data_IF_755893782937
#
_entry.id   IF_755893782937
#
_cell.length_a   1.000
_cell.length_b   1.000
_cell.length_c   1.000
_cell.angle_alpha   90.00
_cell.angle_beta   90.00
_cell.angle_gamma   90.00
#
_symmetry.space_group_name_H-M   'P 1'
#
loop_
_entity.id
_entity.type
_entity.pdbx_description
1 polymer ?
#
# COMPACT_ATOMS: atom_id res chain seq x y z
N UNK A 1 -7.02 -7.06 -22.66
CA UNK A 1 -7.31 -8.48 -21.37
C UNK A 1 -8.36 -8.40 -20.89
N UNK A 2 -8.89 -9.95 -20.83
CA UNK A 2 -9.62 -10.13 -20.12
C UNK A 2 -9.53 -9.77 -18.77
N UNK A 3 -9.80 -8.86 -17.70
CA UNK A 3 -10.13 -8.62 -16.72
C UNK A 3 -10.68 -9.87 -15.18
N UNK A 4 -9.57 -10.97 -14.72
CA UNK A 4 -10.30 -11.43 -13.80
C UNK A 4 -11.69 -10.73 -13.14
N UNK A 5 -12.50 -11.26 -12.96
CA UNK A 5 -13.72 -10.69 -12.36
C UNK A 5 -13.47 -9.88 -10.73
N UNK A 6 -13.60 -9.25 -9.89
CA UNK A 6 -13.16 -8.56 -9.35
C UNK A 6 -13.44 -9.91 -7.83
N UNK A 7 -14.66 -10.52 -7.82
CA UNK A 7 -15.41 -11.46 -6.47
C UNK A 7 -13.70 -13.16 -7.01
N UNK A 8 -13.34 -13.17 -8.04
CA UNK A 8 -12.31 -14.50 -8.19
C UNK A 8 -11.25 -14.15 -8.40
N UNK A 9 -10.92 -12.87 -8.49
CA UNK A 9 -9.66 -11.94 -7.74
C UNK A 9 -9.41 -12.64 -5.87
N UNK A 10 -10.74 -11.63 -5.87
CA UNK A 10 -10.75 -12.00 -4.35
C UNK A 10 -11.11 -13.41 -3.50
N UNK A 11 -11.18 -14.41 -4.03
CA UNK A 11 -11.35 -15.69 -4.12
C UNK A 11 -9.94 -16.41 -4.14
N UNK A 12 -9.30 -15.69 -5.00
CA UNK A 12 -8.34 -16.33 -5.71
C UNK A 12 -6.83 -15.88 -4.75
N UNK A 13 -6.96 -14.79 -3.95
CA UNK A 13 -5.82 -13.95 -3.28
C UNK A 13 -6.36 -14.34 -1.76
N UNK A 14 -7.24 -14.51 -1.41
CA UNK A 14 -7.62 -15.45 0.36
C UNK A 14 -7.22 -16.56 -0.18
N UNK A 15 -7.77 -17.29 -0.32
CA UNK A 15 -6.92 -19.05 -0.47
C UNK A 15 -5.71 -18.87 -0.80
N UNK A 16 -5.00 -17.95 -1.37
CA UNK A 16 -3.48 -18.22 -1.74
C UNK A 16 -2.69 -17.75 -0.51
N UNK A 17 -3.34 -16.49 0.30
CA UNK A 17 -2.46 -15.54 1.03
C UNK A 17 -3.06 -15.66 2.59
N UNK A 18 -4.06 -14.99 2.68
CA UNK A 18 -5.26 -15.25 3.87
C UNK A 18 -6.50 -14.23 3.37
N UNK A 19 -7.16 -14.08 4.36
CA UNK A 19 -8.37 -13.53 4.62
C UNK A 19 -7.79 -11.75 5.42
N UNK A 20 -6.52 -11.88 5.43
CA UNK A 20 -5.84 -10.87 5.79
C UNK A 20 -5.91 -9.78 5.20
N UNK A 21 -6.38 -8.22 5.72
CA UNK A 21 -6.16 -7.13 4.20
C UNK A 21 -5.02 -6.21 5.39
N UNK A 22 -4.21 -6.17 4.89
CA UNK A 22 -3.37 -4.80 5.04
C UNK A 22 -3.69 -3.40 5.34
N UNK A 23 -3.77 -2.54 6.63
CA UNK A 23 -4.14 -0.87 6.44
C UNK A 23 -2.99 -0.44 6.61
N UNK A 24 -2.84 0.70 5.44
CA UNK A 24 -1.29 1.66 5.36
C UNK A 24 -1.94 2.64 5.62
N UNK A 25 -1.21 3.37 6.90
CA UNK A 25 -2.70 4.11 7.46
C UNK A 25 -1.59 5.22 8.12
N UNK A 26 -0.32 6.06 7.35
CA UNK A 26 0.91 6.49 8.01
C UNK A 26 0.23 8.03 8.74
N UNK A 27 0.67 7.50 10.12
CA UNK A 27 0.57 8.88 10.99
C UNK A 27 1.83 9.40 11.45
N UNK A 28 1.43 10.42 11.35
CA UNK A 28 3.13 11.23 11.32
C UNK A 28 3.57 11.42 13.63
N UNK A 29 2.36 10.96 14.01
CA UNK A 29 2.94 10.96 15.81
C UNK A 29 3.50 9.80 15.97
N UNK A 30 3.07 8.72 15.49
CA UNK A 30 4.05 7.41 15.61
C UNK A 30 5.28 7.19 15.01
N UNK A 31 5.91 7.98 14.09
CA UNK A 31 6.69 7.88 13.29
C UNK A 31 8.26 8.02 14.10
N UNK A 32 9.22 6.31 13.63
CA UNK A 32 10.18 6.92 14.48
C UNK A 32 11.24 7.85 13.21
N UNK A 33 11.72 8.30 14.24
CA UNK A 33 13.11 9.48 13.58
C UNK A 33 13.83 8.73 12.55
N UNK A 34 14.19 7.73 12.27
CA UNK A 34 14.90 7.27 11.00
C UNK A 34 14.25 7.53 9.89
N UNK A 35 12.70 7.84 9.72
CA UNK A 35 11.87 7.93 8.18
C UNK A 35 12.08 9.42 7.79
N UNK A 36 12.68 10.47 9.24
CA UNK A 36 12.82 11.81 8.56
C UNK A 36 14.17 12.49 8.50
N UNK A 37 14.39 11.89 7.34
CA UNK A 37 15.78 12.39 6.71
C UNK A 37 15.83 13.46 5.41
N UNK A 38 17.26 13.89 5.99
CA UNK A 38 17.48 15.48 5.27
C UNK A 38 17.80 15.15 3.97
N UNK A 39 17.20 14.06 3.38
CA UNK A 39 18.09 13.64 2.03
C UNK A 39 16.69 14.48 0.86
N UNK A 40 15.60 14.81 1.05
CA UNK A 40 14.23 15.35 0.26
C UNK A 40 13.58 14.61 -0.03
N UNK A 41 13.74 13.65 0.25
CA UNK A 41 12.81 11.96 -0.34
C UNK A 41 11.59 12.53 1.21
N UNK A 42 10.51 12.61 1.31
CA UNK A 42 9.25 12.85 2.11
C UNK A 42 9.33 11.30 2.78
N UNK A 43 9.23 11.53 4.25
CA UNK A 43 9.09 9.94 4.84
C UNK A 43 7.81 9.32 5.35
N UNK A 44 6.68 10.03 4.54
CA UNK A 44 5.45 8.96 3.74
C UNK A 44 6.17 8.18 2.86
N UNK A 45 6.71 8.35 2.05
CA UNK A 45 7.15 7.66 0.88
C UNK A 45 7.86 6.59 1.09
N UNK A 46 9.05 6.72 2.19
CA UNK A 46 9.71 5.96 3.26
C UNK A 46 8.81 4.80 3.83
N UNK A 47 7.87 5.52 4.63
CA UNK A 47 6.85 4.81 5.16
C UNK A 47 5.99 3.59 4.92
N UNK A 48 5.66 4.03 3.08
CA UNK A 48 4.61 3.45 2.63
C UNK A 48 5.70 2.27 1.80
N UNK A 49 6.71 2.64 1.59
CA UNK A 49 8.11 1.79 0.75
C UNK A 49 8.35 0.79 1.76
N UNK A 50 8.74 0.64 3.11
CA UNK A 50 9.07 0.30 4.01
C UNK A 50 7.74 -1.04 4.72
N UNK A 51 6.05 -0.48 4.63
CA UNK A 51 5.39 -1.43 4.97
C UNK A 51 5.56 -2.24 3.97
N UNK A 52 5.08 -1.69 2.74
CA UNK A 52 5.30 -2.74 1.31
C UNK A 52 5.95 -3.64 1.10
N UNK A 53 7.46 -3.66 1.48
CA UNK A 53 8.35 -4.31 1.55
C UNK A 53 8.42 -5.47 2.82
N UNK A 54 7.72 -5.37 3.92
CA UNK A 54 7.61 -5.75 5.02
C UNK A 54 6.57 -6.83 4.92
N UNK A 55 5.28 -6.52 4.61
CA UNK A 55 4.58 -7.62 4.22
C UNK A 55 4.26 -8.48 2.59
N UNK A 56 5.07 -7.68 1.88
CA UNK A 56 5.45 -8.54 0.81
C UNK A 56 5.18 -9.99 0.69
N UNK A 57 4.37 -10.68 -0.34
CA UNK A 57 3.93 -11.72 0.02
C UNK A 57 3.21 -12.31 1.18
N UNK A 58 2.97 -11.62 2.03
CA UNK A 58 2.26 -12.03 3.32
C UNK A 58 0.86 -12.03 3.46
N UNK A 59 0.29 -11.12 2.52
CA UNK A 59 -1.06 -10.68 2.59
C UNK A 59 -1.63 -10.27 1.21
N UNK A 60 -2.81 -11.04 0.74
CA UNK A 60 -3.20 -10.56 -0.55
C UNK A 60 -4.27 -9.12 -0.82
N UNK A 61 -3.79 -8.24 0.29
CA UNK A 61 -5.02 -7.18 -0.08
C UNK A 61 -4.08 -5.98 0.84
N UNK A 62 -3.95 -4.90 0.33
CA UNK A 62 -4.10 -3.37 1.41
C UNK A 62 -4.70 -2.55 1.19
N UNK A 63 -5.32 -1.60 2.44
CA UNK A 63 -6.33 -0.73 1.84
C UNK A 63 -5.08 0.09 2.19
N UNK A 64 -5.22 1.31 1.23
CA UNK A 64 -4.50 2.55 1.82
C UNK A 64 -5.99 3.71 2.43
N UNK A 65 -5.59 3.94 3.59
CA UNK A 65 -6.70 5.53 4.01
C UNK A 65 -6.21 6.63 3.66
N UNK A 66 -7.30 6.99 2.46
CA UNK A 66 -6.51 8.44 2.24
C UNK A 66 -6.22 9.73 2.69
N UNK A 67 -7.11 9.76 3.76
CA UNK A 67 -7.26 11.13 4.71
C UNK A 67 -5.98 11.21 5.47
N UNK A 68 -5.08 10.07 5.50
CA UNK A 68 -3.23 10.08 5.84
C UNK A 68 -2.62 11.02 4.92
N UNK A 69 -3.04 10.14 3.56
CA UNK A 69 -2.42 10.48 3.10
C UNK A 69 -2.55 12.36 2.37
N UNK A 70 -3.84 12.59 2.63
CA UNK A 70 -4.58 14.28 1.94
C UNK A 70 -3.63 14.86 2.86
N UNK A 71 -3.62 14.61 4.75
CA UNK A 71 -3.29 15.80 5.62
C UNK A 71 -2.02 15.49 5.15
N UNK A 72 -0.64 15.00 4.06
CA UNK A 72 0.42 15.86 3.82
C UNK A 72 0.57 16.77 2.49
N UNK A 73 -0.78 17.00 2.00
CA UNK A 73 -0.61 17.28 0.77
C UNK A 73 -0.18 17.11 -0.90
N UNK A 74 0.89 17.23 -1.44
CA UNK A 74 1.61 16.48 -2.12
C UNK A 74 1.96 15.62 -2.62
N UNK A 75 2.61 15.92 -1.55
CA UNK A 75 4.18 14.71 -0.97
C UNK A 75 3.27 13.10 -0.80
N UNK A 76 2.19 13.14 0.32
CA UNK A 76 1.37 12.27 0.46
C UNK A 76 0.54 12.18 -1.02
N UNK A 77 -0.11 12.61 -1.36
CA UNK A 77 -1.26 12.34 -2.74
C UNK A 77 -0.03 11.39 -3.58
N UNK A 78 1.30 12.03 -3.81
CA UNK A 78 2.24 11.46 -4.31
C UNK A 78 2.95 10.07 -3.66
N UNK A 79 2.78 9.91 -2.92
CA UNK A 79 2.95 8.69 -1.87
C UNK A 79 2.16 7.50 -2.09
N UNK A 80 0.87 8.14 -1.90
CA UNK A 80 -0.36 7.37 -2.61
C UNK A 80 -0.48 6.38 -3.41
N UNK A 81 -0.32 7.49 -4.61
CA UNK A 81 -0.35 6.99 -6.30
C UNK A 81 0.80 6.24 -6.56
N UNK A 82 2.27 6.22 -6.04
CA UNK A 82 3.03 5.31 -6.37
C UNK A 82 2.93 3.96 -5.49
N UNK A 83 2.51 4.32 -4.27
CA UNK A 83 2.15 3.46 -3.36
C UNK A 83 0.81 2.10 -3.92
N UNK A 84 0.13 2.59 -4.34
CA UNK A 84 -0.85 2.14 -5.44
C UNK A 84 -0.65 1.18 -6.50
N UNK A 85 0.14 2.06 -7.28
CA UNK A 85 0.63 1.56 -8.56
C UNK A 85 1.74 0.41 -8.15
N UNK A 86 2.44 0.63 -6.80
CA UNK A 86 3.29 -0.41 -6.47
C UNK A 86 2.84 -1.61 -5.64
N UNK A 87 1.91 -1.41 -5.50
CA UNK A 87 1.19 -2.78 -4.69
C UNK A 87 0.64 -3.25 -6.11
N UNK A 88 0.05 -2.81 -7.37
CA UNK A 88 -0.80 -3.18 -8.23
C UNK A 88 0.28 -3.87 -9.25
N UNK A 89 0.86 -4.59 -8.78
CA UNK A 89 1.59 -5.49 -10.31
C UNK A 89 0.51 -7.42 -10.04
N UNK A 90 0.92 -7.61 -11.54
CA UNK A 90 -0.47 -8.31 -12.07
C UNK A 90 -0.43 -10.01 -11.13
N UNK A 91 -1.37 -10.78 -11.83
CA UNK A 91 -1.91 -11.94 -11.42
C UNK A 91 -0.38 -12.92 -11.05
N UNK A 92 0.37 -12.52 -11.31
CA UNK A 92 1.71 -13.64 -10.89
C UNK A 92 2.26 -13.21 -9.77
N UNK A 93 2.63 -11.31 -9.61
CA UNK A 93 2.64 -10.92 -8.70
C UNK A 93 2.40 -9.63 -8.08
N UNK A 94 1.55 -10.25 -7.09
CA UNK A 94 1.63 -9.83 -5.60
C UNK A 94 0.73 -8.30 -5.83
N UNK A 95 0.16 -8.17 -4.42
CA UNK A 95 -1.43 -7.37 -3.30
C UNK A 95 -2.11 -6.56 -4.59
N UNK A 96 -2.99 -6.69 -4.24
CA UNK A 96 -4.57 -6.16 -4.93
C UNK A 96 -4.91 -4.79 -3.97
N UNK A 97 -5.25 -3.74 -4.21
CA UNK A 97 -5.89 -2.61 -3.97
C UNK A 97 -7.10 -2.40 -3.42
N UNK A 98 -7.56 -2.53 -2.08
CA UNK A 98 -8.94 -1.90 -2.30
C UNK A 98 -9.74 -0.12 -1.80
N UNK A 99 -10.32 -0.03 -2.60
CA UNK A 99 -10.86 1.43 -2.87
C UNK A 99 -10.26 2.60 -3.61
N UNK A 100 -11.31 2.83 -4.26
CA UNK A 100 -11.14 4.34 -5.28
C UNK A 100 -11.82 5.51 -3.96
#
# INVERSE_FOLDING_TARGET
>A
MSSIPWIELVQHNTAKYSELVAGIDPSLVDMPACFDQDDGIPWISRFVDFVLDAIDRQVGFVKFQSAYFEACGLSGLTALSLGMKRAKVGPDERITTFGE
#
